data_IF_283690619483
#
_entry.id   IF_283690619483
#
_cell.length_a   1.000
_cell.length_b   1.000
_cell.length_c   1.000
_cell.angle_alpha   90.00
_cell.angle_beta   90.00
_cell.angle_gamma   90.00
#
_symmetry.space_group_name_H-M   'P 1'
#
loop_
_entity.id
_entity.type
_entity.pdbx_description
1 polymer ?
#
# COMPACT_ATOMS: atom_id res chain seq x y z
N UNK A 1 4.67 -28.40 52.50
CA UNK A 1 4.61 -26.66 52.15
C UNK A 1 3.49 -26.48 53.38
N UNK A 2 3.39 -26.05 53.84
CA UNK A 2 2.01 -25.31 54.68
C UNK A 2 1.28 -24.60 54.32
N UNK A 3 -0.16 -24.02 54.23
CA UNK A 3 -0.78 -23.52 53.97
C UNK A 3 -0.64 -21.78 53.45
N UNK A 4 0.59 -22.07 54.60
CA UNK A 4 1.51 -20.51 55.39
C UNK A 4 2.32 -20.06 54.16
N UNK A 5 2.96 -21.13 53.82
CA UNK A 5 4.16 -20.87 52.80
C UNK A 5 3.33 -20.80 51.15
N UNK A 6 2.18 -21.38 50.63
CA UNK A 6 1.68 -21.40 49.61
C UNK A 6 1.01 -19.78 49.67
N UNK A 7 0.59 -19.12 50.63
CA UNK A 7 -0.09 -17.93 50.69
C UNK A 7 1.29 -16.86 50.60
N UNK A 8 2.35 -16.99 51.38
CA UNK A 8 3.68 -16.46 50.90
C UNK A 8 3.68 -16.49 49.58
N UNK A 9 4.03 -17.96 48.92
CA UNK A 9 4.80 -17.67 47.93
C UNK A 9 3.86 -17.04 46.95
N UNK A 10 2.60 -17.10 46.47
CA UNK A 10 1.76 -16.46 46.10
C UNK A 10 1.67 -14.73 46.34
N UNK A 11 1.78 -14.20 47.33
CA UNK A 11 1.83 -13.24 47.77
C UNK A 11 2.95 -12.16 47.52
N UNK A 12 4.32 -13.00 46.89
CA UNK A 12 5.40 -12.52 46.36
C UNK A 12 5.27 -12.34 45.40
N UNK A 13 4.77 -13.70 44.58
CA UNK A 13 4.90 -13.38 43.06
C UNK A 13 3.99 -12.55 42.43
N UNK A 14 3.15 -12.15 43.11
CA UNK A 14 2.11 -11.30 42.41
C UNK A 14 2.32 -9.88 43.01
N UNK A 15 3.33 -9.36 43.99
CA UNK A 15 4.15 -8.56 44.31
C UNK A 15 5.23 -8.37 42.77
N UNK A 16 5.76 -9.04 42.60
CA UNK A 16 6.84 -8.93 41.60
C UNK A 16 6.16 -8.57 40.50
N UNK A 17 4.80 -9.43 39.96
CA UNK A 17 4.37 -9.26 38.80
C UNK A 17 3.79 -7.72 38.97
N UNK A 18 3.49 -7.33 40.19
CA UNK A 18 2.93 -5.67 39.65
C UNK A 18 4.17 -5.04 39.75
N UNK A 19 5.16 -5.14 39.96
CA UNK A 19 6.67 -4.38 40.07
C UNK A 19 7.22 -4.92 38.47
N UNK A 20 7.13 -5.81 38.21
CA UNK A 20 7.90 -5.64 36.61
C UNK A 20 6.09 -5.12 36.17
N UNK A 21 5.41 -4.87 36.05
CA UNK A 21 4.26 -4.32 35.48
C UNK A 21 4.55 -2.77 35.20
N UNK A 22 4.53 -2.50 36.32
CA UNK A 22 4.90 -0.84 37.34
C UNK A 22 5.95 -0.44 36.22
N UNK A 23 7.01 -1.43 36.34
CA UNK A 23 8.48 -0.80 35.54
C UNK A 23 7.80 -1.07 33.89
N UNK A 24 7.30 -1.73 33.74
CA UNK A 24 7.40 -1.85 32.40
C UNK A 24 5.92 -0.39 31.49
N UNK A 25 5.26 -0.40 32.63
CA UNK A 25 4.38 0.94 32.60
C UNK A 25 5.10 2.04 32.51
N UNK A 26 6.36 1.87 33.23
CA UNK A 26 7.06 3.30 32.91
C UNK A 26 8.71 3.02 32.31
N UNK A 27 8.11 2.11 31.00
CA UNK A 27 9.13 2.56 30.04
C UNK A 27 9.27 3.74 29.92
N UNK A 28 10.50 4.24 29.29
CA UNK A 28 10.63 6.02 29.92
C UNK A 28 9.64 6.34 28.52
N UNK A 29 8.92 6.93 28.38
CA UNK A 29 8.35 7.67 26.89
C UNK A 29 9.65 8.43 26.63
N UNK A 30 9.84 8.69 25.18
CA UNK A 30 10.88 8.68 24.63
C UNK A 30 11.52 10.53 24.70
N UNK A 31 12.30 11.03 24.86
CA UNK A 31 12.51 12.18 25.20
C UNK A 31 12.15 13.41 23.65
N UNK A 32 12.33 14.07 23.62
CA UNK A 32 11.85 15.09 22.36
C UNK A 32 12.96 14.99 21.55
N UNK A 33 14.10 14.64 22.35
CA UNK A 33 15.43 14.75 21.09
C UNK A 33 15.23 13.52 20.79
N UNK A 34 15.20 12.43 20.88
CA UNK A 34 15.08 11.07 20.84
C UNK A 34 14.16 10.95 19.50
N UNK A 35 12.73 11.88 19.62
CA UNK A 35 11.59 12.04 18.55
C UNK A 35 12.26 12.25 17.10
N UNK A 36 12.78 13.59 17.90
CA UNK A 36 13.24 14.67 16.54
C UNK A 36 14.68 13.72 16.28
N UNK A 37 15.39 12.91 16.53
CA UNK A 37 16.65 12.27 15.68
C UNK A 37 15.88 11.45 14.53
N UNK A 38 15.05 10.22 15.46
CA UNK A 38 14.24 9.24 15.03
C UNK A 38 13.44 10.26 13.56
N UNK A 39 12.93 11.07 13.65
CA UNK A 39 12.15 11.68 12.55
C UNK A 39 13.06 12.14 11.67
N UNK A 40 13.94 13.04 11.78
CA UNK A 40 14.85 13.28 10.86
C UNK A 40 15.81 12.24 10.31
N UNK A 41 15.53 10.90 10.82
CA UNK A 41 16.31 9.59 10.09
C UNK A 41 15.14 8.86 8.91
N UNK A 42 13.79 9.39 9.24
CA UNK A 42 13.05 8.65 8.51
C UNK A 42 12.77 8.90 6.63
N UNK A 43 12.14 8.25 6.07
CA UNK A 43 11.77 8.88 4.76
C UNK A 43 10.78 10.25 4.43
N UNK A 44 10.31 10.70 5.34
CA UNK A 44 9.69 12.17 5.28
C UNK A 44 10.35 12.92 6.01
N UNK A 45 11.33 12.80 6.07
CA UNK A 45 12.54 13.94 6.13
C UNK A 45 13.75 13.98 5.80
N UNK A 46 13.88 12.87 4.49
CA UNK A 46 15.43 12.89 3.44
C UNK A 46 14.93 13.58 2.39
N UNK A 47 15.10 15.03 2.55
CA UNK A 47 15.21 16.46 1.95
C UNK A 47 15.92 15.67 0.53
N UNK A 48 16.50 15.02 0.29
CA UNK A 48 17.55 14.49 -0.83
C UNK A 48 16.86 13.41 -1.76
N UNK A 49 15.37 12.82 -0.79
CA UNK A 49 14.95 11.73 -1.68
C UNK A 49 14.19 12.26 -2.90
N UNK A 50 13.94 11.04 -3.95
CA UNK A 50 12.99 11.84 -5.12
C UNK A 50 11.78 12.22 -4.48
N UNK A 51 11.17 11.68 -4.31
CA UNK A 51 9.39 12.56 -3.58
C UNK A 51 9.98 14.21 -3.44
N UNK A 52 10.57 14.20 -2.87
CA UNK A 52 10.75 16.02 -2.52
C UNK A 52 11.71 16.64 -3.38
N UNK A 53 12.60 16.26 -3.92
CA UNK A 53 13.57 16.84 -5.04
C UNK A 53 13.00 16.27 -6.27
N UNK A 54 11.64 16.11 -6.69
CA UNK A 54 11.21 15.52 -8.40
C UNK A 54 11.26 16.75 -9.03
N UNK A 55 10.94 17.76 -8.58
CA UNK A 55 10.52 19.64 -8.90
C UNK A 55 11.47 20.38 -8.89
N UNK A 56 13.02 20.22 -8.65
CA UNK A 56 13.77 21.18 -7.82
C UNK A 56 14.37 21.77 -9.86
N UNK A 57 14.32 20.85 -10.29
CA UNK A 57 14.71 21.69 -11.84
C UNK A 57 13.91 22.13 -12.70
N UNK A 58 12.39 22.72 -12.31
CA UNK A 58 11.74 23.06 -13.12
C UNK A 58 12.11 24.37 -13.10
N UNK A 59 11.67 24.81 -14.37
CA UNK A 59 11.40 26.72 -14.11
C UNK A 59 10.06 27.46 -14.43
N UNK A 60 9.96 28.08 -13.35
CA UNK A 60 10.03 27.96 -11.81
C UNK A 60 10.45 26.82 -11.38
N UNK A 61 11.00 26.63 -10.25
CA UNK A 61 11.02 25.39 -9.67
C UNK A 61 10.02 25.29 -8.61
N UNK A 62 8.73 23.88 -8.48
CA UNK A 62 7.47 24.13 -7.97
C UNK A 62 7.04 23.06 -8.31
N UNK A 63 6.45 22.55 -6.54
CA UNK A 63 5.73 21.04 -7.05
C UNK A 63 4.44 21.02 -7.38
N UNK A 64 4.05 20.74 -8.28
CA UNK A 64 2.45 21.28 -8.87
C UNK A 64 1.25 20.73 -7.88
N UNK A 65 0.43 21.23 -8.20
CA UNK A 65 -0.92 21.02 -7.58
C UNK A 65 -1.36 19.94 -7.09
N UNK A 66 -1.30 19.08 -7.96
CA UNK A 66 -1.58 17.51 -8.11
C UNK A 66 -0.85 16.82 -7.20
N UNK A 67 0.21 17.72 -7.14
CA UNK A 67 1.50 16.64 -6.05
C UNK A 67 1.70 17.01 -4.97
N UNK A 68 1.34 18.74 -4.65
CA UNK A 68 1.73 18.64 -3.47
C UNK A 68 1.20 18.78 -2.11
N UNK A 69 0.31 18.35 -2.48
CA UNK A 69 -0.34 17.62 -0.63
C UNK A 69 0.40 16.77 -0.39
N UNK A 70 0.77 15.42 -0.95
CA UNK A 70 1.84 14.30 -0.44
C UNK A 70 3.72 14.87 -0.08
N UNK A 71 3.84 15.54 -1.55
CA UNK A 71 5.09 16.08 -1.76
C UNK A 71 5.36 17.35 -1.48
N UNK A 72 4.91 18.00 -0.39
CA UNK A 72 5.09 19.40 0.08
C UNK A 72 4.93 19.43 1.54
N UNK A 73 5.22 20.41 2.48
CA UNK A 73 4.71 20.83 3.68
C UNK A 73 3.72 22.05 3.49
N UNK A 74 4.24 22.47 2.50
CA UNK A 74 3.19 23.60 1.85
C UNK A 74 2.01 23.20 1.40
N UNK A 75 1.93 22.85 0.39
CA UNK A 75 0.96 21.61 -0.16
C UNK A 75 0.30 21.44 0.65
N UNK A 76 0.82 20.45 1.88
CA UNK A 76 -0.27 19.72 2.89
C UNK A 76 -0.84 20.76 4.04
N UNK A 77 0.12 21.87 4.60
CA UNK A 77 -0.97 22.89 5.25
C UNK A 77 -2.01 23.63 4.24
N UNK A 78 -1.46 24.00 2.70
CA UNK A 78 -2.60 24.52 1.92
C UNK A 78 -3.64 23.44 2.00
N UNK A 79 -4.03 22.30 1.66
CA UNK A 79 -4.61 21.31 1.80
C UNK A 79 -5.48 21.47 2.82
N UNK A 80 -5.03 21.25 4.19
CA UNK A 80 -5.75 21.43 5.17
C UNK A 80 -6.75 22.66 5.66
N UNK A 81 -6.28 23.82 5.13
CA UNK A 81 -6.26 25.08 5.43
C UNK A 81 -6.14 25.62 6.46
N UNK A 82 -4.80 25.19 7.06
CA UNK A 82 -4.08 25.99 8.18
C UNK A 82 -3.60 26.99 7.58
N UNK A 83 -2.66 27.82 6.01
CA UNK A 83 -2.48 28.83 6.20
C UNK A 83 -3.78 29.84 5.93
N UNK A 84 -5.14 29.10 5.93
CA UNK A 84 -6.11 30.28 5.45
C UNK A 84 -6.83 29.80 4.38
N UNK A 85 -6.53 28.99 3.00
CA UNK A 85 -7.22 28.35 2.34
C UNK A 85 -8.39 27.46 2.27
N UNK A 86 -8.39 26.91 1.69
CA UNK A 86 -10.06 26.47 1.28
C UNK A 86 -9.66 24.87 1.73
N UNK A 87 -9.94 24.40 2.84
CA UNK A 87 -9.77 23.13 3.07
C UNK A 87 -9.91 22.03 2.03
N UNK A 88 -9.16 20.97 1.97
CA UNK A 88 -9.58 19.69 0.32
C UNK A 88 -9.29 19.87 -0.61
N UNK A 89 -8.32 21.55 -0.46
CA UNK A 89 -8.03 22.22 -2.27
C UNK A 89 -6.61 22.74 -1.65
N UNK A 90 -5.59 22.45 -3.17
CA UNK A 90 -4.11 23.18 -2.97
C UNK A 90 -4.61 24.27 -4.38
N UNK A 91 -4.50 25.36 -3.92
CA UNK A 91 -5.16 26.79 -4.72
C UNK A 91 -3.61 26.61 -5.88
N UNK A 92 -2.53 26.73 -5.28
CA UNK A 92 -1.39 26.99 -6.13
C UNK A 92 0.07 26.12 -6.18
N UNK A 93 0.71 26.42 -6.90
CA UNK A 93 2.20 25.46 -6.69
C UNK A 93 2.65 25.52 -5.58
N UNK A 94 3.33 24.60 -4.78
CA UNK A 94 4.15 24.60 -3.30
C UNK A 94 5.20 24.96 -3.88
N UNK A 95 6.08 25.04 -3.00
CA UNK A 95 7.64 25.49 -3.18
C UNK A 95 8.05 24.26 -2.87
N UNK A 96 9.12 23.84 -3.75
CA UNK A 96 10.24 22.90 -3.53
C UNK A 96 10.82 23.08 -2.11
N UNK A 97 12.22 22.29 -1.87
CA UNK A 97 13.19 22.34 -0.77
C UNK A 97 12.24 22.24 0.68
N UNK A 98 11.08 21.56 0.60
CA UNK A 98 10.28 21.24 1.78
C UNK A 98 10.37 19.83 1.91
N UNK A 99 10.14 19.11 3.04
CA UNK A 99 9.86 17.55 3.29
C UNK A 99 8.76 17.75 4.25
N UNK A 100 8.15 17.00 4.71
CA UNK A 100 7.01 16.65 5.80
C UNK A 100 8.13 17.05 6.98
N UNK A 101 7.38 17.88 7.91
CA UNK A 101 7.69 18.09 9.28
C UNK A 101 6.52 17.48 10.48
N UNK A 102 7.44 18.03 11.57
CA UNK A 102 6.41 18.01 13.23
C UNK A 102 4.87 18.61 12.73
N UNK A 103 4.77 20.38 12.35
CA UNK A 103 3.64 20.76 12.33
C UNK A 103 2.80 20.49 11.11
N UNK A 104 3.34 19.15 10.19
CA UNK A 104 2.19 18.07 9.40
C UNK A 104 1.42 17.75 9.98
N UNK A 105 1.57 17.26 11.14
CA UNK A 105 0.69 16.18 12.23
C UNK A 105 0.41 17.28 13.19
N UNK A 106 1.16 17.92 13.45
CA UNK A 106 0.77 19.18 14.84
C UNK A 106 0.59 20.00 14.53
N UNK A 107 -0.43 20.57 14.40
CA UNK A 107 -1.41 21.65 13.23
C UNK A 107 -2.72 21.88 14.43
N UNK A 108 -3.31 23.24 14.01
CA UNK A 108 -4.94 23.38 15.21
C UNK A 108 -5.66 23.03 14.28
N UNK A 109 -5.51 22.22 12.31
CA UNK A 109 -6.72 21.22 11.63
C UNK A 109 -6.78 19.94 11.89
N UNK A 110 -5.63 19.76 11.98
CA UNK A 110 -5.08 17.93 12.42
C UNK A 110 -6.28 17.30 13.25
N UNK A 111 -6.61 17.87 14.57
CA UNK A 111 -7.36 17.20 15.63
C UNK A 111 -8.75 17.10 14.87
N UNK A 112 -9.23 18.16 14.35
CA UNK A 112 -10.39 17.79 13.78
C UNK A 112 -10.68 17.21 12.44
N UNK A 113 -9.29 16.64 11.50
CA UNK A 113 -9.51 16.06 10.41
C UNK A 113 -9.15 14.63 10.38
N UNK A 114 -10.54 14.38 10.12
CA UNK A 114 -10.85 12.46 10.52
C UNK A 114 -11.70 12.02 9.14
N UNK A 115 -11.92 12.98 8.23
CA UNK A 115 -12.59 12.35 7.22
C UNK A 115 -11.49 12.56 5.41
N UNK A 116 -11.38 11.36 4.99
CA UNK A 116 -10.70 11.69 3.95
C UNK A 116 -11.64 10.91 2.35
N UNK A 117 -11.46 11.03 1.31
CA UNK A 117 -12.11 10.80 0.30
C UNK A 117 -11.17 10.30 -0.75
N UNK A 118 -11.56 9.30 -0.88
CA UNK A 118 -10.65 8.50 -2.06
C UNK A 118 -10.48 8.42 -3.35
N UNK A 119 -10.25 8.41 -4.12
CA UNK A 119 -10.20 8.31 -5.51
C UNK A 119 -11.67 8.26 -6.17
N UNK A 120 -12.03 6.96 -5.84
CA UNK A 120 -13.44 6.89 -6.17
C UNK A 120 -14.63 7.57 -5.19
N UNK A 121 -14.49 8.51 -4.85
CA UNK A 121 -15.59 9.38 -4.09
C UNK A 121 -15.79 8.53 -2.64
N UNK A 122 -15.40 7.99 -2.08
CA UNK A 122 -15.60 7.30 -1.44
C UNK A 122 -14.95 8.36 0.36
N UNK A 123 -16.07 8.84 0.88
CA UNK A 123 -15.29 8.61 2.34
C UNK A 123 -14.92 8.22 3.36
N UNK A 124 -14.03 8.08 3.85
CA UNK A 124 -13.93 6.99 5.47
C UNK A 124 -13.59 7.69 6.28
N UNK A 125 -14.55 7.76 7.28
CA UNK A 125 -14.45 9.30 8.68
C UNK A 125 -13.86 8.46 9.70
N UNK A 126 -13.86 9.16 11.17
CA UNK A 126 -13.85 8.21 12.15
C UNK A 126 -12.66 7.99 11.79
N UNK A 127 -11.47 8.19 11.32
CA UNK A 127 -9.43 7.64 10.90
C UNK A 127 -9.13 8.48 11.94
N UNK A 128 -9.49 9.28 13.10
CA UNK A 128 -8.38 10.24 13.98
C UNK A 128 -7.39 10.28 13.43
N UNK A 129 -6.02 9.81 14.17
CA UNK A 129 -4.62 10.73 14.03
C UNK A 129 -4.58 9.81 12.12
N UNK A 130 -4.64 8.63 12.21
CA UNK A 130 -4.05 8.00 10.85
C UNK A 130 -4.72 8.83 9.83
N UNK A 131 -5.91 9.60 9.75
CA UNK A 131 -6.26 10.82 8.85
C UNK A 131 -4.99 11.01 8.25
N UNK A 132 -4.10 11.75 8.37
CA UNK A 132 -2.76 12.58 8.18
C UNK A 132 -1.87 11.30 7.17
N UNK A 133 -2.11 10.10 7.30
CA UNK A 133 -1.68 8.95 7.01
C UNK A 133 -2.02 8.87 5.86
N UNK A 134 -3.55 8.57 5.53
CA UNK A 134 -4.53 8.33 4.67
C UNK A 134 -4.28 9.11 3.46
N UNK A 135 -4.22 10.78 4.01
CA UNK A 135 -4.48 11.51 2.99
C UNK A 135 -3.65 11.29 1.86
N UNK A 136 -2.40 10.59 1.87
CA UNK A 136 -1.32 10.67 1.22
C UNK A 136 -1.14 9.15 1.07
N UNK A 137 -1.10 7.91 1.48
CA UNK A 137 -1.36 6.54 1.62
C UNK A 137 -2.73 6.34 0.72
N UNK A 138 -3.57 7.06 0.47
CA UNK A 138 -5.17 6.31 -0.30
C UNK A 138 -4.72 6.18 -1.89
N UNK A 139 -3.63 6.46 -2.35
CA UNK A 139 -3.09 5.99 -4.08
C UNK A 139 -4.23 7.51 -4.44
N UNK A 140 -3.88 7.33 -6.41
CA UNK A 140 -4.38 8.69 -7.06
C UNK A 140 -5.66 8.39 -7.96
N UNK A 141 -6.02 6.95 -8.19
CA UNK A 141 -6.60 6.34 -9.05
C UNK A 141 -7.34 4.93 -7.90
N UNK A 142 -8.45 5.17 -9.11
CA UNK A 142 -9.07 3.80 -8.92
C UNK A 142 -10.35 3.05 -9.82
N UNK A 143 -10.79 2.25 -9.53
CA UNK A 143 -12.18 1.50 -10.18
C UNK A 143 -12.61 2.60 -11.34
N UNK A 144 -12.82 3.23 -10.47
CA UNK A 144 -13.61 4.53 -11.10
C UNK A 144 -12.59 4.97 -12.85
N UNK A 145 -11.99 5.26 -12.43
CA UNK A 145 -10.41 5.86 -13.49
C UNK A 145 -10.41 4.99 -14.38
N UNK A 146 -10.41 3.64 -13.99
CA UNK A 146 -9.97 2.44 -15.21
C UNK A 146 -11.39 2.56 -16.18
N UNK A 147 -12.48 2.31 -15.27
CA UNK A 147 -13.90 2.13 -15.81
C UNK A 147 -14.06 3.44 -16.73
N UNK A 148 -13.97 4.41 -16.16
CA UNK A 148 -14.02 5.66 -17.32
C UNK A 148 -13.65 6.09 -18.67
N UNK A 149 -12.42 4.94 -18.95
CA UNK A 149 -11.63 4.96 -19.87
C UNK A 149 -12.03 3.79 -20.88
N UNK A 150 -12.32 2.65 -20.17
CA UNK A 150 -12.32 1.74 -21.03
C UNK A 150 -14.36 1.45 -21.36
N UNK A 151 -14.90 2.37 -20.78
CA UNK A 151 -16.60 2.00 -20.73
C UNK A 151 -16.79 1.72 -21.95
N UNK A 152 -17.56 0.85 -22.52
CA UNK A 152 -18.62 0.70 -23.66
C UNK A 152 -17.35 0.37 -25.41
N UNK A 153 -15.88 -0.15 -24.54
CA UNK A 153 -15.01 -0.12 -25.68
C UNK A 153 -14.94 -1.92 -25.24
N UNK A 154 -14.54 -2.17 -26.66
CA UNK A 154 -14.11 -4.06 -26.92
C UNK A 154 -13.04 -4.13 -25.60
N UNK A 155 -13.23 -5.22 -25.17
CA UNK A 155 -12.01 -5.66 -24.19
C UNK A 155 -10.98 -6.19 -24.73
N UNK A 156 -10.63 -6.46 -25.53
CA UNK A 156 -9.32 -6.78 -26.01
C UNK A 156 -8.83 -6.31 -27.68
N UNK A 157 -9.48 -4.95 -27.57
CA UNK A 157 -9.07 -3.96 -29.11
C UNK A 157 -8.40 -2.85 -28.43
N UNK A 158 -6.91 -2.57 -29.09
CA UNK A 158 -6.40 -1.53 -28.41
C UNK A 158 -7.35 -0.41 -28.52
N UNK A 159 -6.89 0.27 -27.28
CA UNK A 159 -7.80 1.49 -27.04
C UNK A 159 -6.25 3.08 -27.52
N UNK A 160 -6.52 4.18 -28.55
CA UNK A 160 -6.25 4.71 -29.02
C UNK A 160 -5.62 6.37 -27.80
N UNK A 161 -4.22 6.27 -28.47
CA UNK A 161 -3.33 7.14 -27.40
C UNK A 161 -4.42 6.93 -25.74
N UNK A 162 -3.99 5.62 -25.23
CA UNK A 162 -4.17 5.12 -24.01
C UNK A 162 -2.83 4.92 -23.39
N UNK A 163 -2.71 5.42 -22.18
CA UNK A 163 -1.25 5.00 -21.48
C UNK A 163 -2.01 4.47 -20.13
N UNK A 164 -0.97 3.79 -19.48
CA UNK A 164 -0.70 3.11 -18.56
C UNK A 164 -1.81 4.11 -17.20
N UNK A 165 -2.52 3.73 -16.65
CA UNK A 165 -3.38 4.09 -15.70
C UNK A 165 -2.77 3.54 -14.78
N UNK A 166 -1.96 4.86 -13.81
CA UNK A 166 -1.02 4.26 -12.37
C UNK A 166 -1.85 4.88 -11.14
N UNK A 167 -2.02 3.65 -9.99
CA UNK A 167 -2.48 3.96 -8.63
C UNK A 167 -1.80 5.04 -7.68
N UNK A 168 -0.32 4.76 -8.41
CA UNK A 168 0.57 5.86 -7.69
C UNK A 168 1.57 4.74 -6.73
N UNK A 169 1.93 5.23 -5.67
CA UNK A 169 3.14 4.83 -4.83
C UNK A 169 2.53 4.49 -3.67
N UNK A 170 2.39 3.16 -3.08
CA UNK A 170 2.26 2.73 -1.38
C UNK A 170 0.94 3.44 -1.49
N UNK A 171 0.03 2.79 -1.74
CA UNK A 171 -1.55 3.25 -1.82
C UNK A 171 -2.12 2.14 -0.63
N UNK A 172 -1.34 2.42 0.90
CA UNK A 172 -1.43 1.52 1.70
C UNK A 172 -2.79 1.23 1.90
N UNK A 173 -3.46 2.84 2.76
CA UNK A 173 -4.64 3.18 2.87
C UNK A 173 -5.60 2.25 2.19
N UNK A 174 -5.88 2.15 0.53
CA UNK A 174 -6.42 1.58 -0.31
C UNK A 174 -6.75 0.59 -0.03
N UNK A 175 -5.51 -0.27 0.33
CA UNK A 175 -5.18 -1.56 0.45
C UNK A 175 -5.45 -1.63 1.63
N UNK A 176 -5.85 -1.55 2.81
CA UNK A 176 -6.14 -1.88 4.08
C UNK A 176 -7.84 -1.40 3.81
N UNK A 177 -8.33 -0.35 3.30
CA UNK A 177 -9.77 -0.01 3.07
C UNK A 177 -10.44 -0.97 2.14
N UNK A 178 -9.71 -2.09 1.13
CA UNK A 178 -10.30 -3.44 0.70
C UNK A 178 -11.16 -2.83 -0.60
N UNK A 179 -12.13 -3.57 -0.20
CA UNK A 179 -13.16 -3.35 -0.76
C UNK A 179 -14.24 -2.09 -1.05
N UNK A 180 -14.30 -1.51 0.61
CA UNK A 180 -14.87 -0.05 0.38
C UNK A 180 -14.46 1.02 -0.99
N UNK A 181 -12.99 1.27 -1.20
CA UNK A 181 -13.01 2.26 -1.31
C UNK A 181 -12.30 2.06 -3.10
N UNK A 182 -12.68 0.98 -3.48
CA UNK A 182 -12.58 0.60 -5.19
C UNK A 182 -11.12 0.96 -5.17
N UNK A 183 -9.70 0.80 -4.33
CA UNK A 183 -8.57 1.66 -4.71
C UNK A 183 -7.82 0.60 -5.77
N UNK A 184 -8.23 -0.53 -6.03
CA UNK A 184 -7.54 -1.77 -6.66
C UNK A 184 -9.10 -1.73 -7.89
N UNK A 185 -9.14 -2.20 -9.02
CA UNK A 185 -9.87 -2.51 -10.04
C UNK A 185 -10.65 -3.48 -9.75
N UNK A 186 -12.18 -3.29 -9.14
CA UNK A 186 -12.88 -4.41 -8.88
C UNK A 186 -13.80 -4.76 -9.88
N UNK A 187 -14.20 -5.81 -10.08
CA UNK A 187 -15.00 -6.70 -11.43
C UNK A 187 -16.19 -6.65 -11.01
N UNK A 188 -17.08 -6.01 -12.05
CA UNK A 188 -18.68 -6.33 -11.68
C UNK A 188 -19.20 -7.69 -11.37
N UNK A 189 -19.95 -7.37 -10.20
CA UNK A 189 -20.91 -9.09 -9.72
C UNK A 189 -19.83 -9.58 -8.88
N UNK A 190 -19.03 -9.37 -8.71
CA UNK A 190 -17.97 -10.01 -7.53
C UNK A 190 -18.10 -9.11 -6.41
N UNK A 191 -17.58 -9.56 -5.41
CA UNK A 191 -17.60 -8.93 -3.87
C UNK A 191 -16.30 -9.52 -3.63
N UNK A 192 -15.66 -7.99 -2.45
CA UNK A 192 -14.13 -8.33 -2.55
C UNK A 192 -14.32 -7.71 -0.59
N UNK A 193 -13.87 -8.06 0.03
CA UNK A 193 -13.13 -8.14 1.67
C UNK A 193 -13.34 -6.19 1.81
N UNK A 194 -13.74 -6.11 2.58
CA UNK A 194 -13.57 -4.59 2.98
C UNK A 194 -12.64 -4.44 3.94
N UNK A 195 -12.90 -3.48 4.67
CA UNK A 195 -11.62 -2.90 5.67
C UNK A 195 -10.66 -3.66 6.13
N UNK A 196 -9.69 -4.19 6.33
CA UNK A 196 -9.40 -5.08 7.48
C UNK A 196 -8.57 -4.69 8.47
N UNK A 197 -9.71 -5.16 9.69
CA UNK A 197 -9.70 -5.29 10.90
C UNK A 197 -8.76 -5.93 11.65
N UNK A 198 -7.72 -5.59 11.99
CA UNK A 198 -6.91 -6.88 13.28
C UNK A 198 -7.15 -6.33 14.42
N UNK A 199 -6.36 -6.83 15.48
CA UNK A 199 -6.83 -6.95 17.20
C UNK A 199 -7.58 -5.31 17.01
N UNK A 200 -8.58 -4.60 17.87
CA UNK A 200 -8.78 -3.67 18.78
C UNK A 200 -7.57 -2.62 18.75
N UNK A 201 -6.44 -3.24 18.89
CA UNK A 201 -5.27 -2.34 19.78
C UNK A 201 -4.39 -2.17 17.96
N UNK A 202 -4.63 -2.26 17.12
CA UNK A 202 -3.55 -2.85 16.22
C UNK A 202 -4.41 -2.46 14.90
N UNK A 203 -5.29 -1.46 15.37
CA UNK A 203 -6.01 -1.08 13.36
C UNK A 203 -6.00 -0.27 12.94
N UNK A 204 -5.27 1.00 13.48
CA UNK A 204 -4.92 2.06 12.32
C UNK A 204 -3.51 1.75 12.26
N UNK A 205 -3.06 2.80 11.04
CA UNK A 205 -2.03 3.18 10.83
C UNK A 205 -0.42 3.46 12.30
N UNK A 206 -0.95 4.46 12.84
CA UNK A 206 -0.09 4.69 13.97
C UNK A 206 -0.18 3.63 15.16
N UNK A 207 -0.72 2.67 14.79
CA UNK A 207 -0.60 1.71 15.90
C UNK A 207 0.42 0.42 15.54
N UNK A 208 0.86 0.49 14.70
CA UNK A 208 1.73 -0.66 14.07
C UNK A 208 2.61 0.27 13.99
N UNK A 209 2.54 1.12 12.96
CA UNK A 209 3.79 2.28 12.77
C UNK A 209 4.15 3.10 13.36
N UNK A 210 5.39 3.57 13.93
CA UNK A 210 5.74 4.71 15.01
C UNK A 210 5.40 6.01 14.18
N UNK A 211 4.43 7.07 14.66
CA UNK A 211 4.29 8.34 13.80
C UNK A 211 5.83 9.24 13.29
N UNK A 212 7.01 8.97 14.38
CA UNK A 212 8.16 9.60 14.24
C UNK A 212 8.84 8.92 13.54
N UNK A 213 9.21 7.84 13.83
CA UNK A 213 10.30 6.65 12.90
C UNK A 213 9.99 6.09 12.04
N UNK A 214 8.88 6.13 11.59
CA UNK A 214 7.94 5.31 10.99
C UNK A 214 7.93 3.81 10.64
N UNK A 215 9.48 3.28 11.18
CA UNK A 215 9.27 1.61 11.68
C UNK A 215 8.17 0.95 12.39
N UNK A 216 8.00 -0.17 12.19
CA UNK A 216 7.46 -1.29 12.74
C UNK A 216 8.46 -2.07 14.16
N UNK A 217 7.83 -1.73 15.53
CA UNK A 217 8.54 -2.73 16.40
C UNK A 217 7.78 -4.28 16.44
N UNK A 218 9.05 -5.05 15.36
CA UNK A 218 8.29 -6.82 15.95
C UNK A 218 8.01 -6.95 16.87
N UNK A 219 8.49 -6.96 18.03
CA UNK A 219 8.48 -7.17 19.87
C UNK A 219 6.84 -6.78 20.20
N UNK A 220 5.96 -5.61 19.47
CA UNK A 220 4.53 -5.61 19.35
C UNK A 220 3.93 -6.57 18.79
N UNK A 221 4.57 -7.22 17.91
CA UNK A 221 3.31 -8.30 17.22
C UNK A 221 4.23 -10.06 17.84
N UNK A 222 5.05 -9.93 18.63
CA UNK A 222 5.51 -11.47 19.17
C UNK A 222 4.91 -12.25 20.21
N UNK A 223 3.93 -11.20 20.70
CA UNK A 223 2.78 -11.75 21.85
C UNK A 223 1.74 -12.57 21.28
N UNK A 224 1.34 -12.80 20.11
CA UNK A 224 0.71 -13.46 19.39
C UNK A 224 1.02 -14.06 18.11
N UNK A 225 2.11 -13.77 17.68
CA UNK A 225 3.00 -14.14 16.67
C UNK A 225 4.42 -14.55 16.94
N UNK A 226 4.40 -15.60 17.91
CA UNK A 226 5.43 -16.36 18.48
C UNK A 226 6.95 -15.90 17.52
N UNK A 227 6.95 -16.46 16.48
CA UNK A 227 8.24 -15.95 15.57
C UNK A 227 8.15 -14.98 14.91
N UNK A 228 7.66 -14.23 15.43
CA UNK A 228 8.69 -12.61 14.92
C UNK A 228 9.10 -12.25 16.07
N UNK A 229 10.45 -11.86 15.26
CA UNK A 229 11.58 -11.44 16.48
C UNK A 229 11.99 -10.26 15.34
N UNK A 230 12.12 -10.44 14.00
CA UNK A 230 12.58 -9.23 12.93
C UNK A 230 11.32 -8.61 11.98
N UNK A 231 10.92 -7.18 11.95
CA UNK A 231 10.35 -6.72 10.33
C UNK A 231 10.51 -8.29 9.53
N UNK A 232 11.11 -9.01 9.33
CA UNK A 232 11.51 -9.66 8.18
C UNK A 232 10.04 -10.85 8.30
N UNK A 233 10.44 -11.21 9.99
CA UNK A 233 9.06 -12.38 9.91
C UNK A 233 7.84 -12.16 10.23
N UNK A 234 7.76 -10.93 9.99
CA UNK A 234 6.25 -10.91 9.51
C UNK A 234 5.93 -11.54 7.81
N UNK A 235 6.63 -11.59 7.02
CA UNK A 235 6.14 -12.13 6.13
C UNK A 235 5.78 -13.88 6.47
N UNK A 236 6.22 -14.57 7.50
CA UNK A 236 6.00 -15.66 8.07
C UNK A 236 5.33 -16.48 8.79
N UNK A 237 4.17 -14.69 8.92
CA UNK A 237 2.72 -14.78 9.63
C UNK A 237 1.53 -15.69 8.60
N UNK A 238 1.10 -16.46 9.51
CA UNK A 238 0.31 -17.29 8.94
C UNK A 238 -1.21 -16.37 9.52
N UNK A 239 -1.62 -16.21 8.26
CA UNK A 239 -3.32 -15.72 8.57
C UNK A 239 -4.39 -16.34 8.68
N UNK A 240 -4.03 -18.12 7.87
CA UNK A 240 -4.87 -19.19 7.63
C UNK A 240 -4.43 -20.45 7.66
N UNK A 241 -4.99 -21.32 7.56
CA UNK A 241 -4.30 -22.66 7.15
C UNK A 241 -4.92 -23.21 5.65
N UNK A 242 -5.48 -22.31 5.09
CA UNK A 242 -5.89 -22.41 3.57
C UNK A 242 -4.68 -22.39 2.71
N UNK A 243 -4.46 -23.36 1.96
CA UNK A 243 -2.97 -23.16 0.80
C UNK A 243 -4.32 -22.11 -0.35
N UNK A 244 -3.43 -21.37 -0.37
CA UNK A 244 -4.31 -20.04 -1.03
C UNK A 244 -4.08 -20.46 -2.75
N UNK A 245 -2.52 -20.23 -3.06
CA UNK A 245 -2.08 -20.96 -4.30
C UNK A 245 -1.87 -21.92 -4.95
N UNK A 246 -1.99 -23.40 -4.21
CA UNK A 246 -2.09 -24.56 -4.44
C UNK A 246 -0.31 -25.31 -4.52
N UNK A 247 0.59 -24.73 -4.18
CA UNK A 247 1.23 -25.70 -4.29
C UNK A 247 1.26 -26.80 -3.20
N UNK A 248 0.68 -26.99 -2.32
CA UNK A 248 0.41 -27.94 -1.54
C UNK A 248 1.14 -27.46 -0.37
N UNK A 249 1.81 -26.28 0.38
CA UNK A 249 2.58 -25.95 1.34
C UNK A 249 1.58 -25.01 2.59
N UNK A 250 0.87 -26.15 3.08
CA UNK A 250 0.19 -25.46 4.42
C UNK A 250 0.93 -25.24 6.08
N UNK A 251 2.15 -24.72 5.44
CA UNK A 251 2.61 -24.09 6.73
C UNK A 251 3.55 -22.76 6.36
N UNK A 252 3.14 -22.05 5.18
CA UNK A 252 3.95 -20.74 4.93
C UNK A 252 2.85 -19.74 4.98
N UNK A 253 3.75 -18.30 5.74
CA UNK A 253 2.88 -17.22 6.02
C UNK A 253 2.29 -16.73 4.44
N UNK A 254 1.45 -15.61 4.52
CA UNK A 254 0.51 -15.09 3.58
C UNK A 254 0.69 -14.38 2.98
N UNK A 255 2.46 -13.73 2.67
CA UNK A 255 3.08 -13.45 2.16
C UNK A 255 3.41 -13.84 0.91
N UNK A 256 3.83 -15.23 0.96
CA UNK A 256 4.42 -16.11 -0.17
C UNK A 256 3.35 -16.63 -0.61
N UNK A 257 1.76 -16.75 -0.44
CA UNK A 257 0.80 -17.19 -0.94
C UNK A 257 0.54 -15.60 -1.95
N UNK A 258 0.33 -14.86 -1.46
CA UNK A 258 0.40 -13.34 -2.65
C UNK A 258 1.49 -13.24 -3.47
N UNK A 259 2.89 -13.48 -3.08
CA UNK A 259 4.04 -13.28 -4.31
C UNK A 259 3.38 -14.33 -5.44
N UNK A 260 2.81 -15.70 -5.07
CA UNK A 260 2.84 -16.41 -6.26
C UNK A 260 1.56 -15.87 -6.92
N UNK A 261 0.48 -15.71 -6.46
CA UNK A 261 -0.61 -14.67 -7.38
C UNK A 261 0.07 -13.48 -8.04
N UNK A 262 0.90 -13.11 -6.94
CA UNK A 262 1.41 -11.86 -8.44
C UNK A 262 2.69 -12.16 -9.63
N UNK A 263 3.22 -13.58 -9.43
CA UNK A 263 4.01 -14.32 -10.36
C UNK A 263 2.89 -15.17 -11.33
N UNK A 264 2.29 -15.13 -10.83
CA UNK A 264 0.80 -15.36 -12.17
C UNK A 264 0.19 -15.32 -12.78
N UNK A 265 -0.03 -13.89 -12.02
CA UNK A 265 -0.63 -12.22 -12.82
C UNK A 265 0.22 -12.24 -13.82
N UNK A 266 1.69 -11.61 -13.28
CA UNK A 266 2.22 -11.32 -14.29
C UNK A 266 2.89 -12.07 -15.53
N UNK A 267 2.68 -13.57 -15.09
CA UNK A 267 3.12 -14.42 -16.55
C UNK A 267 1.44 -14.04 -17.54
N UNK A 268 0.67 -14.36 -16.66
CA UNK A 268 -0.59 -13.64 -17.33
C UNK A 268 -1.04 -12.62 -18.48
N UNK A 269 -0.46 -11.95 -17.59
CA UNK A 269 -0.37 -10.61 -18.20
C UNK A 269 0.65 -10.49 -19.63
N UNK A 270 1.44 -11.31 -19.86
CA UNK A 270 2.69 -11.21 -20.75
C UNK A 270 1.87 -12.27 -21.92
N UNK A 271 1.48 -13.37 -21.39
CA UNK A 271 0.68 -14.08 -22.40
C UNK A 271 -0.35 -13.65 -23.08
N UNK A 272 -1.03 -12.69 -22.50
CA UNK A 272 -1.97 -11.77 -23.06
C UNK A 272 -1.45 -11.19 -23.67
N UNK A 273 -0.70 -10.02 -23.48
CA UNK A 273 -0.34 -8.99 -24.53
C UNK A 273 0.45 -9.61 -25.89
N UNK A 274 1.26 -10.50 -25.80
CA UNK A 274 1.91 -11.28 -26.82
C UNK A 274 0.88 -12.18 -27.60
N UNK A 275 -0.17 -13.04 -27.18
CA UNK A 275 -0.93 -13.72 -27.71
C UNK A 275 -2.15 -12.80 -28.45
N UNK A 276 -2.76 -12.00 -27.61
CA UNK A 276 -4.43 -10.95 -28.13
C UNK A 276 -3.37 -9.83 -28.83
N UNK A 277 -2.59 -9.23 -28.12
CA UNK A 277 -2.42 -7.54 -28.83
C UNK A 277 -1.10 -7.86 -29.94
N UNK A 278 -0.71 -9.23 -30.19
CA UNK A 278 0.55 -9.41 -30.85
C UNK A 278 1.85 -8.22 -30.22
N UNK A 279 2.10 -8.24 -28.95
CA UNK A 279 2.85 -6.85 -28.32
C UNK A 279 3.57 -7.68 -27.21
N UNK A 280 4.76 -8.26 -27.45
CA UNK A 280 5.24 -8.79 -25.34
C UNK A 280 5.35 -7.70 -24.73
N UNK A 281 4.78 -7.72 -23.36
CA UNK A 281 4.80 -6.74 -22.35
C UNK A 281 5.80 -6.96 -21.43
N UNK A 282 6.83 -6.33 -20.93
CA UNK A 282 7.79 -6.33 -19.44
C UNK A 282 7.63 -5.25 -18.65
N UNK A 283 7.49 -5.89 -16.99
CA UNK A 283 7.33 -4.90 -15.97
C UNK A 283 9.28 -4.64 -15.31
N UNK A 284 9.24 -3.08 -15.01
CA UNK A 284 10.31 -2.71 -14.35
C UNK A 284 9.49 -2.09 -12.77
N UNK A 285 9.47 -2.61 -12.27
CA UNK A 285 9.39 -1.59 -10.54
C UNK A 285 10.08 -0.30 -10.78
N UNK A 286 11.22 -0.29 -11.13
CA UNK A 286 12.05 0.80 -10.45
C UNK A 286 12.77 1.52 -11.76
N UNK A 287 11.82 1.44 -13.14
CA UNK A 287 11.98 1.91 -13.97
C UNK A 287 10.68 2.97 -14.87
N UNK A 288 10.48 3.41 -15.08
CA UNK A 288 9.49 4.64 -14.83
C UNK A 288 9.20 4.52 -16.69
N UNK A 289 8.01 4.09 -17.49
CA UNK A 289 6.73 4.41 -17.06
C UNK A 289 6.12 2.95 -16.75
N UNK A 290 7.33 1.85 -16.14
CA UNK A 290 7.18 0.33 -14.88
C UNK A 290 6.66 -0.69 -16.26
N UNK A 291 5.66 -0.26 -17.43
CA UNK A 291 5.53 -1.12 -18.53
C UNK A 291 6.31 -0.72 -19.87
N UNK A 292 7.27 -2.10 -19.79
CA UNK A 292 8.14 -1.75 -21.64
C UNK A 292 7.31 -3.02 -22.60
N UNK A 293 7.88 -2.65 -24.02
CA UNK A 293 7.80 -3.25 -24.81
C UNK A 293 9.03 -4.35 -24.59
N UNK A 294 8.72 -5.93 -24.58
CA UNK A 294 9.77 -7.07 -24.03
C UNK A 294 10.24 -7.09 -25.80
N UNK A 295 11.38 -6.62 -26.14
CA UNK A 295 11.97 -6.81 -27.74
C UNK A 295 12.50 -8.01 -27.97
N UNK A 296 12.87 -8.76 -27.14
CA UNK A 296 13.58 -9.57 -27.03
C UNK A 296 12.58 -11.36 -26.47
N UNK A 297 12.06 -11.06 -26.15
CA UNK A 297 10.61 -11.77 -25.77
C UNK A 297 10.93 -12.70 -24.97
N UNK A 298 11.72 -12.71 -23.48
CA UNK A 298 12.39 -13.01 -22.72
C UNK A 298 11.08 -12.96 -21.30
N UNK A 299 10.41 -12.25 -21.31
CA UNK A 299 9.33 -11.62 -19.89
C UNK A 299 10.05 -10.99 -18.46
N UNK A 300 11.42 -10.09 -19.13
CA UNK A 300 12.22 -9.80 -18.36
C UNK A 300 12.94 -8.01 -19.09
N UNK A 301 12.02 -7.16 -18.16
CA UNK A 301 12.36 -5.63 -18.76
C UNK A 301 14.15 -5.37 -18.28
N UNK A 302 14.75 -5.69 -19.04
CA UNK A 302 16.44 -5.53 -19.11
C UNK A 302 16.81 -4.03 -19.29
N UNK A 303 17.90 -3.29 -18.82
CA UNK A 303 18.72 -2.17 -18.67
C UNK A 303 17.99 -1.65 -20.57
N UNK A 304 18.57 -2.23 -21.19
CA UNK A 304 18.02 -1.67 -22.45
C UNK A 304 16.75 -1.74 -23.30
N UNK A 305 15.90 -2.39 -22.40
CA UNK A 305 13.96 -2.12 -22.51
C UNK A 305 13.75 -1.47 -21.70
N UNK A 306 14.05 -1.20 -20.53
CA UNK A 306 13.71 -0.07 -19.36
C UNK A 306 14.05 1.18 -19.53
N UNK A 307 13.92 1.79 -20.91
CA UNK A 307 13.56 3.21 -20.99
C UNK A 307 12.46 3.70 -21.69
N UNK A 308 12.03 4.81 -21.42
CA UNK A 308 10.93 5.88 -21.59
C UNK A 308 10.45 5.75 -23.31
N UNK A 309 11.64 5.39 -24.22
CA UNK A 309 11.43 5.80 -25.72
C UNK A 309 10.88 4.12 -25.81
N UNK A 310 11.00 2.79 -25.20
CA UNK A 310 10.51 1.88 -25.11
C UNK A 310 9.32 0.79 -23.98
N UNK A 311 8.71 2.57 -23.78
CA UNK A 311 7.35 2.21 -23.16
C UNK A 311 6.27 1.31 -23.98
N UNK A 312 5.48 1.04 -22.87
CA UNK A 312 4.07 -0.30 -23.83
C UNK A 312 3.52 0.91 -23.67
N UNK A 313 2.35 0.86 -24.93
CA UNK A 313 1.73 1.57 -25.85
C UNK A 313 0.24 0.76 -26.12
N UNK A 314 0.34 -0.40 -26.52
CA UNK A 314 -0.85 -1.09 -27.17
C UNK A 314 -1.68 -1.38 -25.71
N UNK A 315 -2.42 -0.51 -25.16
CA UNK A 315 -3.52 -0.81 -24.19
C UNK A 315 -4.90 -1.37 -24.71
N UNK A 316 -5.45 -2.19 -24.62
CA UNK A 316 -6.60 -2.74 -24.14
C UNK A 316 -7.01 -2.44 -23.15
N UNK A 317 -9.25 -2.26 -23.26
CA UNK A 317 -9.25 -2.46 -21.82
C UNK A 317 -9.07 -4.09 -20.42
N UNK A 318 -8.84 -4.93 -21.37
CA UNK A 318 -8.21 -6.37 -20.71
C UNK A 318 -7.45 -5.75 -20.08
N UNK A 319 -6.13 -5.58 -20.83
CA UNK A 319 -4.83 -5.26 -20.46
C UNK A 319 -4.46 -4.64 -19.34
N UNK A 320 -5.80 -3.18 -19.27
CA UNK A 320 -5.33 -1.89 -18.35
C UNK A 320 -5.66 -2.38 -16.86
N UNK A 321 -7.39 -3.32 -16.76
CA UNK A 321 -7.38 -3.83 -15.38
C UNK A 321 -6.18 -4.60 -15.17
N UNK A 322 -5.66 -5.56 -16.06
CA UNK A 322 -4.63 -6.59 -15.24
C UNK A 322 -3.65 -5.90 -15.04
N UNK A 323 -2.95 -4.54 -15.92
CA UNK A 323 -1.57 -4.03 -15.48
C UNK A 323 -1.48 -3.04 -14.47
N UNK A 324 -3.12 -2.60 -14.40
CA UNK A 324 -3.62 -1.90 -12.76
C UNK A 324 -3.52 -2.49 -11.58
N UNK A 325 -4.34 -3.63 -11.65
CA UNK A 325 -4.37 -4.38 -10.48
C UNK A 325 -2.92 -5.12 -10.06
N UNK A 326 -2.01 -5.51 -11.21
CA UNK A 326 -0.85 -5.85 -10.81
C UNK A 326 -0.18 -4.98 -10.17
N UNK A 327 -0.05 -3.72 -10.59
CA UNK A 327 0.71 -2.65 -10.07
C UNK A 327 0.70 -1.81 -8.51
N UNK A 328 -1.26 -2.11 -8.31
CA UNK A 328 -1.33 -1.88 -6.77
C UNK A 328 -1.43 -2.54 -6.32
N UNK A 329 -1.28 -4.50 -6.43
CA UNK A 329 -0.76 -5.27 -5.58
C UNK A 329 0.56 -5.07 -5.10
N UNK A 330 1.88 -4.60 -6.15
CA UNK A 330 3.12 -4.46 -6.38
C UNK A 330 3.70 -3.50 -5.54
N UNK A 331 2.41 -2.45 -5.61
CA UNK A 331 3.16 -0.67 -5.03
C UNK A 331 2.43 -0.87 -3.33
N UNK A 332 2.01 -1.69 -2.60
CA UNK A 332 2.04 -1.76 -1.37
C UNK A 332 2.99 -2.74 -0.60
N UNK A 333 4.65 -2.68 0.01
CA UNK A 333 5.10 -3.78 0.45
C UNK A 333 4.66 -4.21 1.51
N UNK A 334 3.56 -3.81 2.19
CA UNK A 334 3.14 -4.43 3.08
C UNK A 334 1.40 -4.72 3.54
N UNK A 335 1.19 -5.08 1.88
CA UNK A 335 -0.18 -5.45 1.51
C UNK A 335 -0.34 -6.69 1.94
N UNK A 336 0.52 -7.85 2.28
CA UNK A 336 0.20 -9.17 3.29
C UNK A 336 -0.25 -8.56 4.09
N UNK A 337 -0.04 -7.67 5.16
CA UNK A 337 -0.36 -7.18 6.62
C UNK A 337 -1.46 -6.39 6.19
N UNK A 338 -1.42 -5.49 5.42
CA UNK A 338 -2.46 -4.77 5.41
C UNK A 338 -4.14 -5.14 4.97
N UNK A 339 -3.97 -6.00 3.67
CA UNK A 339 -5.09 -6.61 3.49
C UNK A 339 -5.16 -8.04 2.63
N UNK A 340 -4.65 -8.52 2.69
CA UNK A 340 -3.91 -10.26 1.74
C UNK A 340 -4.99 -10.82 1.15
N UNK A 341 -6.03 -10.77 2.15
CA UNK A 341 -7.31 -11.11 1.15
C UNK A 341 -8.01 -10.38 -0.07
N UNK A 342 -7.99 -9.21 0.26
CA UNK A 342 -8.81 -8.54 -0.82
C UNK A 342 -7.29 -8.32 -2.06
N UNK A 343 -6.17 -8.19 -1.67
CA UNK A 343 -5.01 -8.42 -2.84
C UNK A 343 -5.23 -9.51 -3.85
N UNK A 344 -5.15 -10.63 -2.80
CA UNK A 344 -5.46 -12.36 -3.35
C UNK A 344 -6.99 -12.19 -4.31
N UNK A 345 -8.13 -11.98 -3.66
CA UNK A 345 -9.68 -11.68 -4.61
C UNK A 345 -9.43 -10.61 -5.63
N UNK A 346 -8.64 -9.80 -5.62
CA UNK A 346 -8.17 -8.98 -7.20
C UNK A 346 -7.66 -9.31 -8.22
N UNK A 347 -6.43 -10.56 -7.39
CA UNK A 347 -5.32 -10.98 -8.44
C UNK A 347 -6.15 -11.69 -9.12
N UNK A 348 -7.09 -13.14 -8.57
CA UNK A 348 -7.34 -14.03 -8.99
C UNK A 348 -8.69 -13.44 -9.75
N UNK A 349 -9.40 -12.98 -9.48
CA UNK A 349 -10.41 -12.32 -10.85
C UNK A 349 -9.95 -11.51 -11.74
N UNK A 350 -8.63 -11.13 -11.61
CA UNK A 350 -8.05 -10.55 -13.04
C UNK A 350 -7.30 -11.92 -13.39
N UNK A 351 -6.77 -12.31 -13.02
CA UNK A 351 -6.68 -13.82 -13.74
C UNK A 351 -7.50 -14.59 -14.59
N UNK A 352 -8.79 -14.60 -13.81
CA UNK A 352 -10.34 -15.49 -14.51
C UNK A 352 -10.43 -14.49 -15.81
N UNK A 353 -9.76 -12.92 -15.80
CA UNK A 353 -10.58 -12.09 -16.37
C UNK A 353 -9.61 -12.29 -17.59
N UNK A 354 -8.41 -12.09 -17.61
CA UNK A 354 -7.52 -12.87 -18.68
C UNK A 354 -7.65 -14.14 -19.04
N UNK A 355 -7.96 -15.03 -18.60
CA UNK A 355 -8.30 -16.44 -18.65
C UNK A 355 -9.70 -16.46 -19.62
N UNK A 356 -10.62 -15.89 -20.16
CA UNK A 356 -11.47 -15.62 -21.04
C UNK A 356 -11.16 -15.27 -22.37
N UNK A 357 -9.58 -14.61 -22.82
CA UNK A 357 -9.21 -14.68 -23.69
C UNK A 357 -7.77 -15.63 -24.07
N UNK A 358 -6.79 -15.67 -22.99
CA UNK A 358 -5.74 -16.74 -23.54
C UNK A 358 -5.61 -17.93 -22.31
N UNK A 359 -5.14 -18.56 -22.40
CA UNK A 359 -5.23 -19.94 -21.48
C UNK A 359 -4.23 -19.48 -20.13
N UNK A 360 -4.86 -19.05 -19.50
CA UNK A 360 -4.39 -18.85 -17.92
C UNK A 360 -4.30 -20.13 -16.84
N UNK A 361 -3.08 -20.60 -16.21
CA UNK A 361 -3.68 -21.54 -15.33
C UNK A 361 -3.30 -21.35 -14.09
N UNK A 362 -4.95 -21.71 -13.81
CA UNK A 362 -5.48 -21.27 -12.27
C UNK A 362 -5.49 -22.47 -11.37
N UNK A 363 -4.69 -23.28 -12.25
CA UNK A 363 -4.69 -25.16 -11.20
C UNK A 363 -4.78 -24.37 -9.83
N UNK A 364 -4.75 -24.87 -8.79
CA UNK A 364 -5.07 -25.14 -7.22
C UNK A 364 -5.67 -23.59 -6.57
N UNK A 365 -5.90 -22.96 -7.30
CA UNK A 365 -6.25 -21.54 -7.12
C UNK A 365 -7.13 -21.25 -6.37
N UNK A 366 -7.16 -21.00 -5.10
CA UNK A 366 -8.22 -20.89 -4.29
C UNK A 366 -8.72 -19.08 -4.13
N UNK A 367 -9.56 -18.45 -4.55
CA UNK A 367 -10.21 -17.40 -3.94
C UNK A 367 -10.42 -17.15 -2.82
N UNK A 368 -10.34 -16.21 -1.81
CA UNK A 368 -10.53 -15.98 -0.13
C UNK A 368 -12.08 -15.26 -0.33
N UNK A 369 -12.80 -15.58 0.66
CA UNK A 369 -14.14 -15.91 1.00
C UNK A 369 -14.21 -14.14 2.12
#
# INVERSE_FOLDING_TARGET
MTSKNVLIAMTLTFLLLLVVFALRAQAARPSVAQITDDWFASGHADAKSLPFTYWDDTDPPAVPVECATCHSYYGFMDYLGVDGSTVGKIDQEAKTGSVLYCNTCHNPAAPSYKTVEFPSGVKLSNLGPEAACVTCHHGLESTVSVDKVIAGKPLDVPLEKQSFINPHYFPAAATQAGGLVQGAYQYDGQTYVGRFEHTTTMRTCNQCHDPHSLEIDPKTCSPCHSNVVTVRDLRDVRQSKVDYDGDGNLTEGIAYELDAYGERLLRAIQLYAAEKLGTPIAYNEAAYPYWFIDTNNNGIADGSESIFPNQYTLWSPRLLRATYNYQFAHKDPGGFVHNAKYLMQVTYDTLSDLGQAVTVDMSGLLRPQ
#
